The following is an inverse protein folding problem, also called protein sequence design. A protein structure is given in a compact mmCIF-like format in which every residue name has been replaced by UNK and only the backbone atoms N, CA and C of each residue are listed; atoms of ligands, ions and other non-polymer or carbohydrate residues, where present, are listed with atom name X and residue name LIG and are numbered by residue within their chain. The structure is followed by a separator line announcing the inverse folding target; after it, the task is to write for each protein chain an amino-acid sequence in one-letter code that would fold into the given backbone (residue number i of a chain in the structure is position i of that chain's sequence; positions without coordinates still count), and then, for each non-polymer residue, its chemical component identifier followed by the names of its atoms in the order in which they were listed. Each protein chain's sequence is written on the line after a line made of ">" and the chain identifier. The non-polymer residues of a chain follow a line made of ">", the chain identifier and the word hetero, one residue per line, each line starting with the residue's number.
data_IF_914299667355
#
_entry.id   IF_914299667355
#
_cell.length_a   1.000
_cell.length_b   1.000
_cell.length_c   1.000
_cell.angle_alpha   90.00
_cell.angle_beta   90.00
_cell.angle_gamma   90.00
#
_symmetry.space_group_name_H-M   'P 1'
#
loop_
_entity.id
_entity.type
_entity.pdbx_description
1 polymer ?
#
# COMPACT_ATOMS: atom_id res chain seq x y z
N UNK A 1 20.57 40.23 17.65
CA UNK A 1 20.27 38.40 18.28
C UNK A 1 19.21 38.11 18.08
N UNK A 2 17.66 39.26 18.30
CA UNK A 2 16.92 39.42 18.14
C UNK A 2 16.14 38.28 16.60
N UNK A 3 16.89 39.29 15.70
CA UNK A 3 16.19 38.63 14.10
C UNK A 3 16.87 37.40 13.76
N UNK A 4 17.55 36.82 14.61
CA UNK A 4 18.28 35.34 14.32
C UNK A 4 17.29 34.04 14.55
N UNK A 5 15.94 34.93 15.98
CA UNK A 5 15.34 33.94 16.50
C UNK A 5 14.06 34.38 15.78
N UNK A 6 13.97 35.05 15.05
CA UNK A 6 12.59 35.16 13.47
C UNK A 6 13.23 34.26 12.56
N UNK A 7 14.58 34.00 12.23
CA UNK A 7 14.68 33.19 10.99
C UNK A 7 14.99 31.91 11.26
N UNK A 8 14.58 31.47 12.98
CA UNK A 8 14.37 30.30 13.22
C UNK A 8 12.94 30.16 13.14
N UNK A 9 12.24 30.78 13.95
CA UNK A 9 10.89 30.51 13.31
C UNK A 9 10.33 30.24 12.05
N UNK A 10 10.95 31.02 10.98
CA UNK A 10 10.44 30.63 9.69
C UNK A 10 10.76 29.32 9.40
N UNK A 11 11.75 28.75 9.71
CA UNK A 11 12.44 27.68 8.73
C UNK A 11 11.22 26.56 9.61
N UNK A 12 11.28 26.42 10.43
CA UNK A 12 10.18 25.80 11.47
C UNK A 12 9.08 25.45 10.51
N UNK A 13 8.18 26.44 10.25
CA UNK A 13 7.38 26.46 9.85
C UNK A 13 7.18 25.62 8.03
N UNK A 14 8.60 25.79 7.86
CA UNK A 14 8.52 25.26 6.52
C UNK A 14 8.96 23.18 6.55
N UNK A 15 9.14 22.80 7.74
CA UNK A 15 8.69 21.60 7.79
C UNK A 15 7.47 20.65 8.54
N UNK A 16 6.19 21.39 7.33
CA UNK A 16 5.01 20.87 7.46
C UNK A 16 5.23 19.35 6.58
N UNK A 17 5.65 18.57 7.37
CA UNK A 17 6.14 17.33 6.07
C UNK A 17 4.76 16.63 6.03
N UNK A 18 4.46 16.95 4.55
CA UNK A 18 2.86 16.12 4.22
C UNK A 18 3.33 14.28 4.76
N UNK A 19 2.18 14.11 5.21
CA UNK A 19 2.05 12.88 5.61
C UNK A 19 2.24 11.93 4.52
N UNK A 20 2.10 10.33 4.76
CA UNK A 20 2.37 9.41 3.54
C UNK A 20 0.72 9.50 2.79
N UNK A 21 0.41 9.26 1.64
CA UNK A 21 -0.37 9.11 1.01
C UNK A 21 -0.50 7.60 0.40
N UNK A 22 -1.51 6.80 1.08
CA UNK A 22 -2.02 5.80 0.03
C UNK A 22 -2.26 5.49 -0.62
N UNK A 23 -1.52 6.19 -1.74
CA UNK A 23 -1.48 5.58 -3.14
C UNK A 23 -0.99 4.16 -4.05
N UNK A 24 -1.40 3.29 -4.68
CA UNK A 24 -1.44 1.94 -4.97
C UNK A 24 -1.29 2.04 -6.11
N UNK A 25 -0.60 1.08 -7.33
CA UNK A 25 -0.81 1.00 -8.66
C UNK A 25 -0.26 -0.19 -8.90
N UNK A 26 -1.18 -0.86 -9.79
CA UNK A 26 -0.75 -2.46 -10.32
C UNK A 26 -0.14 -2.36 -11.69
N UNK A 27 1.08 -2.50 -12.12
CA UNK A 27 1.15 -2.08 -13.72
C UNK A 27 1.59 -3.42 -14.32
N UNK A 28 1.88 -3.40 -15.17
CA UNK A 28 2.40 -4.81 -16.21
C UNK A 28 3.94 -4.63 -16.35
N UNK A 29 4.44 -5.23 -15.87
CA UNK A 29 6.10 -5.14 -16.12
C UNK A 29 6.17 -5.14 -17.91
N UNK A 30 6.86 -3.88 -18.41
CA UNK A 30 7.62 -2.99 -19.68
C UNK A 30 8.71 -3.99 -19.99
N UNK A 31 8.78 -5.08 -19.92
CA UNK A 31 9.77 -5.55 -20.96
C UNK A 31 9.20 -5.99 -22.08
N UNK A 32 9.00 -4.60 -22.86
CA UNK A 32 8.90 -5.07 -24.36
C UNK A 32 9.36 -5.95 -25.24
N UNK A 33 10.52 -6.62 -25.39
CA UNK A 33 11.64 -7.56 -25.52
C UNK A 33 11.44 -8.89 -25.42
N UNK A 34 10.10 -9.42 -24.18
CA UNK A 34 10.26 -10.90 -23.71
C UNK A 34 9.00 -11.43 -24.57
N UNK A 35 9.25 -12.70 -25.03
CA UNK A 35 8.22 -13.62 -25.89
C UNK A 35 6.73 -13.65 -25.07
N UNK A 36 5.85 -14.13 -25.67
CA UNK A 36 4.63 -14.53 -25.14
C UNK A 36 4.53 -15.48 -24.07
N UNK A 37 5.12 -15.59 -23.08
CA UNK A 37 5.37 -17.21 -22.15
C UNK A 37 4.81 -16.48 -20.66
N UNK A 38 4.34 -15.25 -20.63
CA UNK A 38 3.89 -15.06 -19.00
C UNK A 38 3.76 -13.18 -18.91
N UNK A 39 2.48 -13.01 -18.94
CA UNK A 39 2.20 -11.81 -17.96
C UNK A 39 2.77 -11.18 -16.60
N UNK A 40 3.54 -10.29 -16.20
CA UNK A 40 4.16 -10.11 -15.24
C UNK A 40 3.52 -8.63 -14.67
N UNK A 41 3.42 -8.91 -13.39
CA UNK A 41 2.18 -7.72 -12.90
C UNK A 41 3.10 -7.39 -11.81
N UNK A 42 3.14 -5.60 -11.33
CA UNK A 42 4.24 -5.10 -10.43
C UNK A 42 3.28 -3.75 -9.57
N UNK A 43 3.70 -4.48 -8.02
CA UNK A 43 2.65 -3.57 -7.30
C UNK A 43 3.36 -1.95 -6.88
N UNK A 44 3.38 -0.81 -7.20
CA UNK A 44 3.91 0.39 -7.25
C UNK A 44 3.43 0.87 -5.60
N UNK A 45 3.87 0.91 -4.76
CA UNK A 45 3.49 1.83 -3.57
C UNK A 45 4.51 3.23 -3.14
N UNK A 46 3.35 3.95 -2.73
CA UNK A 46 4.51 5.16 -2.59
C UNK A 46 4.97 5.18 -1.00
N UNK A 47 4.44 4.62 -0.11
CA UNK A 47 4.80 4.86 1.22
C UNK A 47 5.99 4.24 1.63
N UNK A 48 6.90 5.23 2.16
CA UNK A 48 8.41 5.10 1.81
C UNK A 48 8.84 4.15 2.84
N UNK A 49 7.97 3.77 3.65
CA UNK A 49 8.01 2.70 5.37
C UNK A 49 7.76 1.16 4.93
N UNK A 50 7.08 1.40 4.35
CA UNK A 50 6.24 -0.44 3.11
C UNK A 50 7.10 -1.13 2.92
N UNK A 51 8.03 -0.55 2.27
CA UNK A 51 9.56 -1.62 1.54
C UNK A 51 10.28 -2.36 2.36
N UNK A 52 10.79 -1.49 4.09
CA UNK A 52 11.55 -1.81 4.78
C UNK A 52 10.72 -3.02 5.62
N UNK A 53 9.39 -2.37 5.45
CA UNK A 53 8.73 -3.32 7.24
C UNK A 53 8.13 -4.41 6.30
N UNK A 54 7.75 -4.23 4.81
CA UNK A 54 7.74 -5.36 4.29
C UNK A 54 9.02 -6.48 4.02
N UNK A 55 9.73 -5.71 3.26
CA UNK A 55 11.20 -7.12 3.92
C UNK A 55 11.24 -7.68 5.39
N UNK A 56 10.91 -7.07 6.17
CA UNK A 56 11.18 -7.80 7.75
C UNK A 56 10.30 -8.81 7.77
N UNK A 57 8.77 -8.53 7.36
CA UNK A 57 7.91 -9.05 7.74
C UNK A 57 8.31 -10.15 6.70
N UNK A 58 8.83 -9.79 5.37
CA UNK A 58 8.86 -11.32 4.34
C UNK A 58 8.99 -12.29 4.47
N UNK A 59 8.57 -13.27 5.05
CA UNK A 59 9.08 -14.72 5.72
C UNK A 59 8.09 -15.91 5.18
N UNK A 60 8.64 -16.96 4.54
CA UNK A 60 7.85 -18.09 3.76
C UNK A 60 7.37 -19.04 5.05
N UNK A 61 7.35 -19.43 6.11
CA UNK A 61 7.10 -19.78 7.16
C UNK A 61 5.82 -19.47 7.92
N UNK A 62 5.40 -18.24 7.02
CA UNK A 62 4.28 -17.45 7.48
C UNK A 62 3.26 -17.48 6.78
N UNK A 63 3.48 -17.65 5.27
CA UNK A 63 3.23 -17.24 4.16
C UNK A 63 1.84 -18.24 4.30
N UNK A 64 0.82 -17.53 3.66
CA UNK A 64 -0.55 -18.09 3.20
C UNK A 64 -0.79 -18.59 2.11
N UNK A 65 -2.14 -19.61 1.49
CA UNK A 65 -1.78 -19.78 0.07
C UNK A 65 -2.40 -18.74 -0.71
N UNK A 66 -2.07 -18.44 -2.05
CA UNK A 66 -2.25 -17.93 -2.95
C UNK A 66 -3.83 -17.13 -2.86
N UNK A 67 -4.66 -18.30 -2.95
CA UNK A 67 -6.48 -18.21 -2.78
C UNK A 67 -6.92 -17.41 -1.29
N UNK A 68 -6.24 -17.60 -0.58
CA UNK A 68 -6.34 -16.57 0.81
C UNK A 68 -6.02 -15.40 0.58
N UNK A 69 -4.78 -14.76 0.11
CA UNK A 69 -4.51 -13.31 -0.60
C UNK A 69 -5.66 -12.89 -1.49
N UNK A 70 -5.60 -13.51 -2.90
CA UNK A 70 -6.89 -12.80 -3.66
C UNK A 70 -8.08 -12.72 -3.10
N UNK A 71 -8.65 -13.67 -2.03
CA UNK A 71 -9.84 -13.48 -1.37
C UNK A 71 -9.77 -12.26 -0.41
N UNK A 72 -8.85 -11.88 0.57
CA UNK A 72 -8.72 -10.43 0.70
C UNK A 72 -8.54 -9.47 0.24
N UNK A 73 -7.55 -9.88 -0.46
CA UNK A 73 -7.53 -8.51 -1.21
C UNK A 73 -8.25 -8.00 -2.01
N UNK A 74 -9.24 -8.88 -2.73
CA UNK A 74 -10.32 -8.48 -3.61
C UNK A 74 -11.01 -7.54 -2.67
N UNK A 75 -11.48 -8.12 -0.95
CA UNK A 75 -12.74 -7.28 -0.19
C UNK A 75 -11.75 -6.05 0.33
N UNK A 76 -10.58 -6.20 0.62
CA UNK A 76 -9.60 -4.82 0.83
C UNK A 76 -9.73 -3.70 -0.32
N UNK A 77 -9.36 -3.81 -1.79
CA UNK A 77 -9.46 -3.15 -2.86
C UNK A 77 -10.38 -2.37 -2.88
N UNK A 78 -11.88 -3.20 -2.63
CA UNK A 78 -13.14 -2.87 -2.90
C UNK A 78 -13.78 -1.65 -1.61
N UNK A 79 -13.09 -1.86 -0.64
CA UNK A 79 -13.52 -1.10 0.68
C UNK A 79 -12.45 0.05 0.35
N UNK A 80 -11.13 -0.23 0.44
CA UNK A 80 -10.10 1.29 -0.22
C UNK A 80 -10.70 1.91 -0.95
N UNK A 81 -11.20 1.56 -2.14
CA UNK A 81 -11.90 2.21 -3.43
C UNK A 81 -12.87 3.77 -3.13
N UNK A 82 -13.54 2.47 -2.56
CA UNK A 82 -14.70 3.15 -1.89
C UNK A 82 -14.69 4.55 -0.51
N UNK A 83 -13.76 4.11 0.43
CA UNK A 83 -13.15 5.15 1.30
C UNK A 83 -12.03 6.22 0.39
N UNK A 84 -11.73 5.75 -0.99
CA UNK A 84 -11.06 7.31 -1.61
C UNK A 84 -12.23 7.63 -2.37
N UNK A 85 -13.11 7.67 -2.30
CA UNK A 85 -14.47 8.61 -2.89
C UNK A 85 -14.88 9.42 -1.75
N UNK A 86 -14.62 8.96 -0.18
CA UNK A 86 -15.26 9.61 0.66
C UNK A 86 -14.06 11.19 1.04
N UNK A 87 -15.39 12.37 0.71
CA UNK A 87 -14.12 13.08 0.56
C UNK A 87 -13.25 13.77 1.89
N UNK A 88 -13.81 13.05 3.22
CA UNK A 88 -12.83 13.36 4.46
C UNK A 88 -11.85 12.25 4.67
N UNK A 89 -11.71 11.27 3.04
CA UNK A 89 -10.54 9.93 3.74
C UNK A 89 -10.19 9.71 2.58
N UNK A 90 -10.73 10.75 1.19
CA UNK A 90 -9.30 10.90 0.01
C UNK A 90 -7.85 11.52 0.05
N UNK A 91 -7.98 12.07 1.06
CA UNK A 91 -6.20 12.86 1.17
C UNK A 91 -5.40 11.71 1.85
N UNK A 92 -5.32 10.39 2.12
CA UNK A 92 -4.71 9.43 2.51
C UNK A 92 -5.64 8.54 1.37
N UNK A 93 -6.74 7.78 1.24
CA UNK A 93 -6.68 6.87 0.26
C UNK A 93 -6.90 7.51 -1.49
N UNK A 94 -6.10 7.03 -2.51
CA UNK A 94 -6.26 6.86 -3.47
C UNK A 94 -6.51 6.00 -4.25
N UNK A 95 -7.67 6.13 -5.16
CA UNK A 95 -7.90 4.74 -6.42
C UNK A 95 -6.86 3.68 -6.16
N UNK A 96 -7.07 2.52 -6.10
CA UNK A 96 -5.98 1.29 -6.56
C UNK A 96 -6.71 0.85 -8.02
N UNK A 97 -5.71 1.28 -9.06
CA UNK A 97 -6.16 0.95 -10.34
C UNK A 97 -5.30 -0.21 -10.85
N UNK A 98 -6.06 -1.43 -11.68
CA UNK A 98 -5.62 -2.38 -12.40
C UNK A 98 -4.99 -3.96 -11.19
N UNK A 99 -6.47 -3.96 -10.38
CA UNK A 99 -7.04 -5.40 -9.53
C UNK A 99 -8.17 -5.42 -10.02
N UNK A 100 -8.37 -6.59 -10.59
CA UNK A 100 -9.53 -7.10 -11.32
C UNK A 100 -9.77 -8.37 -10.62
N UNK A 101 -11.08 -8.78 -10.24
CA UNK A 101 -11.49 -10.12 -10.01
C UNK A 101 -11.15 -11.21 -10.64
N UNK A 102 -10.84 -11.71 -10.87
CA UNK A 102 -10.45 -12.98 -11.25
C UNK A 102 -9.44 -13.38 -12.37
N UNK A 103 -8.28 -12.65 -12.78
CA UNK A 103 -7.45 -11.78 -12.92
C UNK A 103 -6.02 -12.88 -11.94
N UNK A 104 -5.47 -13.88 -13.01
CA UNK A 104 -3.91 -14.36 -11.67
C UNK A 104 -3.01 -13.40 -11.88
N UNK A 105 -2.94 -12.70 -10.98
CA UNK A 105 -2.15 -11.38 -10.70
C UNK A 105 -0.54 -12.58 -9.76
N UNK A 106 -0.73 -13.52 -9.93
CA UNK A 106 0.64 -14.50 -8.93
C UNK A 106 0.45 -14.34 -7.59
N UNK A 107 1.24 -15.05 -6.88
CA UNK A 107 1.55 -15.13 -5.43
C UNK A 107 1.68 -13.99 -5.19
N UNK A 108 3.31 -13.53 -5.45
CA UNK A 108 3.67 -12.49 -5.27
C UNK A 108 3.20 -11.06 -4.95
N UNK A 109 2.39 -10.92 -6.35
CA UNK A 109 1.84 -9.61 -5.88
C UNK A 109 0.64 -9.49 -5.52
N UNK A 110 -0.17 -11.03 -4.55
CA UNK A 110 -1.41 -10.61 -4.22
C UNK A 110 -0.89 -11.17 -2.47
N UNK A 111 0.48 -11.56 -2.27
CA UNK A 111 1.17 -11.46 -1.14
C UNK A 111 1.71 -10.36 -0.73
N UNK A 112 2.46 -9.31 -1.36
CA UNK A 112 2.52 -7.75 -1.70
C UNK A 112 1.21 -7.38 -1.20
N UNK A 113 0.53 -7.25 -1.97
CA UNK A 113 -0.71 -6.39 -1.78
C UNK A 113 -1.28 -6.28 -0.40
N UNK A 114 -1.47 -7.89 -0.18
CA UNK A 114 -2.08 -7.78 1.44
C UNK A 114 -1.72 -7.58 2.49
N UNK A 115 -0.26 -7.31 2.22
CA UNK A 115 0.99 -6.82 3.45
C UNK A 115 0.58 -5.63 3.29
N UNK A 116 0.40 -4.69 2.17
CA UNK A 116 0.52 -3.74 2.19
C UNK A 116 -0.90 -3.20 2.84
N UNK A 117 -1.71 -3.52 2.76
CA UNK A 117 -3.18 -3.21 3.95
C UNK A 117 -2.54 -3.27 5.11
N UNK A 118 -2.14 -4.39 5.53
CA UNK A 118 -1.91 -4.82 7.03
C UNK A 118 -1.20 -3.90 7.50
N UNK A 119 0.14 -3.48 6.80
CA UNK A 119 1.03 -2.26 7.01
C UNK A 119 0.23 -1.08 7.47
N UNK A 120 -1.31 -0.92 6.62
CA UNK A 120 -1.89 0.50 6.81
C UNK A 120 -2.90 0.30 7.96
N UNK A 121 -3.44 -0.80 7.94
CA UNK A 121 -4.23 -1.02 9.43
C UNK A 121 -3.43 -1.38 10.64
N UNK A 122 -2.15 -1.54 10.91
CA UNK A 122 -1.21 -2.10 12.17
C UNK A 122 -0.48 -0.96 12.56
N UNK A 123 0.79 -0.48 11.49
CA UNK A 123 1.44 0.09 11.51
C UNK A 123 1.60 1.57 11.63
N UNK A 124 0.48 2.29 10.44
CA UNK A 124 -0.14 3.31 10.20
C UNK A 124 -1.65 3.61 11.24
N UNK A 125 -1.78 2.36 11.31
CA UNK A 125 -3.10 2.94 12.14
C UNK A 125 -4.41 3.19 11.68
N UNK A 126 -4.40 3.50 10.25
CA UNK A 126 -5.51 3.33 9.75
C UNK A 126 -6.52 2.64 9.43
N UNK A 127 -7.74 2.88 9.43
CA UNK A 127 -9.08 1.07 9.29
C UNK A 127 -9.10 1.29 7.89
N UNK A 128 -9.50 0.21 7.58
CA UNK A 128 -9.74 -0.06 6.30
C UNK A 128 -11.38 -1.20 6.53
N UNK A 129 -11.02 -2.31 6.70
CA UNK A 129 -11.92 -3.37 7.43
C UNK A 129 -12.05 -3.27 8.60
N UNK A 130 -13.86 -3.18 8.70
CA UNK A 130 -14.28 -3.49 10.04
C UNK A 130 -13.89 -4.55 10.79
N UNK A 131 -13.86 -5.69 9.78
CA UNK A 131 -13.63 -7.06 10.06
C UNK A 131 -12.28 -7.78 8.92
N UNK A 132 -11.51 -7.34 9.79
CA UNK A 132 -9.99 -7.90 9.40
C UNK A 132 -9.49 -9.44 9.33
N UNK A 133 -8.76 -9.70 8.87
CA UNK A 133 -7.73 -11.01 9.96
C UNK A 133 -7.21 -10.94 10.19
N UNK A 134 -6.64 -11.68 11.29
CA UNK A 134 -5.29 -11.93 12.15
C UNK A 134 -4.08 -10.86 11.64
N UNK A 135 -3.49 -9.79 12.46
CA UNK A 135 -2.80 -9.20 11.79
C UNK A 135 -1.49 -9.86 11.59
N UNK A 136 -0.76 -9.76 10.71
CA UNK A 136 0.25 -10.17 10.35
C UNK A 136 2.01 -9.56 11.36
N UNK A 137 1.45 -8.79 11.98
CA UNK A 137 2.37 -7.77 13.01
C UNK A 137 2.91 -8.82 13.73
N UNK A 138 4.34 -8.50 14.00
CA UNK A 138 5.35 -8.61 15.30
C UNK A 138 5.93 -7.11 15.47
#
# INVERSE_FOLDING_TARGET
>A
MKNLFYLLVVVAFLAACSGPKGMVKIEMDGNEAAQEDSVEYELVVFDTGFETWYALQNSPARYRSQQYYEGWNQQYVSEWNYLATQPRRRSFFQPIIGYEPGVDYGFELNHKLFYYFQYVEHVLRIPILSNHPSGVIY
#
